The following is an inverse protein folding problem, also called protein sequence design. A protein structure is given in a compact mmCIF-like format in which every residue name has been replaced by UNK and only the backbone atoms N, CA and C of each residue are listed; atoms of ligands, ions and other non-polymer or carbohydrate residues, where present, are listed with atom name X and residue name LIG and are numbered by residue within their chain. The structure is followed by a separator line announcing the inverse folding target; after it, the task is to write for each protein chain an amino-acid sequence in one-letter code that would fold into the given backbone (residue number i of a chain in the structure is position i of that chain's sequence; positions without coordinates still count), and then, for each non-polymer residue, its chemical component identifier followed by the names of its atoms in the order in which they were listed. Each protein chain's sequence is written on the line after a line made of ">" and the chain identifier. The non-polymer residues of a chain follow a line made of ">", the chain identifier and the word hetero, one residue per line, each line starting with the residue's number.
data_IF_890242672414
#
_entry.id   IF_890242672414
#
_cell.length_a   1.000
_cell.length_b   1.000
_cell.length_c   1.000
_cell.angle_alpha   90.00
_cell.angle_beta   90.00
_cell.angle_gamma   90.00
#
_symmetry.space_group_name_H-M   'P 1'
#
loop_
_entity.id
_entity.type
_entity.pdbx_description
1 polymer ?
#
# COMPACT_ATOMS: atom_id res chain seq x y z
N UNK A 1 28.76 34.02 57.37
CA UNK A 1 27.62 33.22 56.97
C UNK A 1 26.96 33.49 55.50
N UNK A 2 27.92 33.71 54.35
CA UNK A 2 27.27 34.08 53.19
C UNK A 2 28.40 33.03 51.91
N UNK A 3 28.86 31.92 51.98
CA UNK A 3 29.33 31.36 51.45
C UNK A 3 28.79 29.61 50.73
N UNK A 4 27.98 29.56 51.67
CA UNK A 4 27.13 28.17 51.11
C UNK A 4 26.06 28.52 50.11
N UNK A 5 25.42 29.59 50.12
CA UNK A 5 24.28 29.41 49.25
C UNK A 5 24.62 30.00 47.43
N UNK A 6 25.75 30.00 46.91
CA UNK A 6 26.11 29.97 45.62
C UNK A 6 26.16 28.88 44.96
N UNK A 7 26.59 27.82 45.71
CA UNK A 7 27.23 26.91 45.40
C UNK A 7 25.88 25.32 44.61
N UNK A 8 25.04 26.02 45.69
CA UNK A 8 23.93 24.93 45.36
C UNK A 8 23.15 25.44 44.07
N UNK A 9 23.15 26.71 43.54
CA UNK A 9 22.22 27.40 42.16
C UNK A 9 23.22 26.88 41.30
N UNK A 10 24.53 27.01 41.62
CA UNK A 10 24.93 26.37 39.99
C UNK A 10 24.96 24.83 39.64
N UNK A 11 25.19 23.91 40.59
CA UNK A 11 24.73 22.50 40.55
C UNK A 11 22.99 22.39 39.91
N UNK A 12 22.15 22.92 40.36
CA UNK A 12 21.28 22.56 39.94
C UNK A 12 20.97 23.14 38.36
N UNK A 13 21.76 23.71 38.03
CA UNK A 13 21.69 24.48 36.55
C UNK A 13 22.41 23.14 35.68
N UNK A 14 23.26 22.82 36.13
CA UNK A 14 24.11 21.53 35.61
C UNK A 14 23.63 20.80 35.23
N UNK A 15 22.69 20.28 36.36
CA UNK A 15 21.96 18.96 35.91
C UNK A 15 20.60 19.33 35.07
N UNK A 16 20.08 19.77 35.18
CA UNK A 16 18.88 20.85 33.85
C UNK A 16 19.37 20.79 32.87
N UNK A 17 21.14 20.89 32.10
CA UNK A 17 21.80 20.87 31.08
C UNK A 17 21.80 19.57 30.50
N UNK A 18 22.06 18.54 31.14
CA UNK A 18 22.39 17.05 30.96
C UNK A 18 20.99 16.54 31.03
N UNK A 19 19.97 16.95 31.09
CA UNK A 19 18.67 15.97 29.71
C UNK A 19 18.89 16.38 28.39
N UNK A 20 20.04 16.24 27.42
CA UNK A 20 20.14 16.61 26.21
C UNK A 20 19.39 15.34 25.93
N UNK A 21 18.34 15.62 25.16
CA UNK A 21 17.28 14.23 24.00
C UNK A 21 18.82 13.36 23.87
N UNK A 22 18.32 12.55 24.04
CA UNK A 22 18.58 10.98 23.39
C UNK A 22 18.19 11.59 21.55
N UNK A 23 18.82 12.28 21.10
CA UNK A 23 18.10 12.05 19.81
C UNK A 23 18.17 10.63 18.95
N UNK A 24 17.74 9.59 19.34
CA UNK A 24 17.57 8.38 18.48
C UNK A 24 17.53 8.70 17.09
N UNK A 25 18.83 8.58 16.76
CA UNK A 25 19.49 8.80 15.27
C UNK A 25 18.45 7.56 14.53
N UNK A 26 17.98 7.66 13.46
CA UNK A 26 17.17 6.54 12.86
C UNK A 26 18.53 6.07 11.73
N UNK A 27 18.59 4.78 11.93
CA UNK A 27 19.86 4.33 10.65
C UNK A 27 18.82 4.00 9.84
N UNK A 28 18.99 4.00 8.51
CA UNK A 28 18.35 4.07 7.37
C UNK A 28 19.17 3.08 6.84
N UNK A 29 18.64 1.91 6.02
CA UNK A 29 19.33 1.30 5.31
C UNK A 29 18.64 1.13 3.51
N UNK A 30 19.97 1.67 2.81
CA UNK A 30 19.50 1.73 1.73
C UNK A 30 19.85 0.46 0.39
N UNK A 31 18.93 -0.54 0.08
CA UNK A 31 18.94 -1.85 -0.70
C UNK A 31 19.04 -0.79 -2.19
N UNK A 32 20.04 -1.36 -2.64
CA UNK A 32 20.17 -0.94 -4.11
C UNK A 32 20.36 -1.94 -5.36
N UNK A 33 21.01 -1.50 -6.23
CA UNK A 33 21.50 -2.78 -7.43
C UNK A 33 22.71 -3.27 -7.02
N UNK A 34 23.40 -2.48 -6.30
CA UNK A 34 25.25 -2.62 -5.35
C UNK A 34 24.37 -3.83 -5.00
N UNK A 35 23.45 -4.14 -3.61
CA UNK A 35 22.99 -5.11 -3.05
C UNK A 35 22.86 -6.05 -3.77
N UNK A 36 22.11 -5.99 -4.74
CA UNK A 36 21.89 -7.28 -5.56
C UNK A 36 20.52 -7.24 -5.98
N UNK A 37 19.63 -6.18 -6.10
CA UNK A 37 18.54 -5.76 -6.21
C UNK A 37 18.87 -5.61 -8.35
N UNK A 38 17.77 -5.84 -8.85
CA UNK A 38 17.52 -6.90 -10.44
C UNK A 38 17.16 -5.08 -10.98
N UNK A 39 16.20 -4.57 -10.02
CA UNK A 39 16.04 -3.51 -11.23
C UNK A 39 15.38 -2.64 -9.70
N UNK A 40 15.51 -0.99 -9.85
CA UNK A 40 15.18 0.14 -9.18
C UNK A 40 14.24 0.90 -9.04
N UNK A 41 13.55 -0.01 -9.71
CA UNK A 41 12.05 0.39 -9.79
C UNK A 41 11.20 -0.38 -9.10
N UNK A 42 10.50 -0.44 -7.92
CA UNK A 42 10.03 -1.42 -7.06
C UNK A 42 8.22 -0.91 -7.06
N UNK A 43 7.48 -1.61 -7.41
CA UNK A 43 6.02 -1.47 -7.71
C UNK A 43 5.37 -2.11 -6.26
N UNK A 44 5.90 -3.04 -5.28
CA UNK A 44 5.63 -3.25 -4.18
C UNK A 44 6.61 -4.45 -3.15
N UNK A 45 6.60 -3.79 -2.10
CA UNK A 45 7.33 -4.45 -1.03
C UNK A 45 6.44 -4.73 0.24
N UNK A 46 7.09 -6.07 -0.06
CA UNK A 46 6.26 -7.41 1.35
C UNK A 46 7.12 -7.43 2.18
N UNK A 47 6.77 -7.80 3.73
CA UNK A 47 7.59 -8.57 4.32
C UNK A 47 6.95 -10.10 5.02
N UNK A 48 7.73 -11.19 5.08
CA UNK A 48 6.97 -12.27 5.55
C UNK A 48 7.11 -12.22 6.72
N UNK A 49 5.91 -13.76 7.40
CA UNK A 49 6.80 -14.11 8.94
C UNK A 49 7.93 -14.13 9.45
N UNK A 50 8.83 -15.28 8.37
CA UNK A 50 10.01 -14.91 8.61
C UNK A 50 11.24 -14.26 8.51
N UNK A 51 10.91 -13.10 8.09
CA UNK A 51 11.76 -11.32 8.11
C UNK A 51 12.05 -11.24 7.24
N UNK A 52 11.79 -11.97 5.83
CA UNK A 52 12.03 -11.69 4.43
C UNK A 52 11.62 -10.23 4.11
N UNK A 53 12.68 -9.54 3.06
CA UNK A 53 11.32 -8.49 2.38
C UNK A 53 11.59 -8.85 0.78
N UNK A 54 9.97 -8.78 0.39
CA UNK A 54 9.97 -9.04 -1.13
C UNK A 54 9.50 -8.06 -1.78
N UNK A 55 10.62 -7.58 -2.52
CA UNK A 55 10.31 -6.74 -3.59
C UNK A 55 9.69 -6.89 -5.32
N UNK A 56 8.73 -6.49 -4.97
CA UNK A 56 7.95 -6.51 -6.73
C UNK A 56 9.00 -5.24 -7.62
N UNK A 57 9.35 -5.77 -8.64
CA UNK A 57 10.50 -5.18 -9.39
C UNK A 57 9.94 -5.26 -10.89
N UNK A 58 10.23 -3.89 -11.85
CA UNK A 58 10.14 -4.13 -13.27
C UNK A 58 10.79 -5.72 -13.70
N UNK A 59 11.88 -6.04 -13.27
CA UNK A 59 12.37 -6.92 -14.02
C UNK A 59 11.85 -8.90 -13.15
N UNK A 60 10.52 -8.39 -11.84
CA UNK A 60 10.76 -9.72 -11.73
C UNK A 60 10.12 -9.89 -10.34
N UNK A 61 10.68 -10.50 -8.96
CA UNK A 61 10.68 -10.66 -7.94
C UNK A 61 12.23 -10.59 -6.79
N UNK A 62 12.45 -9.85 -6.23
CA UNK A 62 13.97 -10.22 -5.26
C UNK A 62 13.23 -10.14 -3.93
N UNK A 63 14.03 -11.62 -3.48
CA UNK A 63 14.20 -11.49 -2.23
C UNK A 63 15.41 -11.36 -1.25
N UNK A 64 15.01 -10.58 -0.02
CA UNK A 64 15.87 -10.17 0.60
C UNK A 64 16.05 -10.75 2.09
N UNK A 65 16.82 -11.42 2.51
CA UNK A 65 17.53 -12.12 3.80
C UNK A 65 17.91 -11.65 5.04
N UNK A 66 18.13 -10.08 4.40
CA UNK A 66 18.90 -8.96 5.52
C UNK A 66 20.47 -9.27 4.96
N UNK A 67 20.97 -9.96 4.13
CA UNK A 67 22.73 -10.03 3.71
C UNK A 67 22.04 -10.49 2.13
N UNK A 68 21.38 -11.31 1.87
CA UNK A 68 21.92 -11.82 0.19
C UNK A 68 20.15 -11.79 -0.64
N UNK A 69 20.10 -11.22 -1.91
CA UNK A 69 19.12 -10.75 -2.69
C UNK A 69 18.84 -12.50 -3.49
N UNK A 70 17.74 -12.82 -3.23
CA UNK A 70 17.52 -13.92 -4.63
C UNK A 70 16.39 -13.64 -5.59
N UNK A 71 16.66 -13.90 -6.81
CA UNK A 71 15.76 -13.28 -7.45
C UNK A 71 14.84 -14.28 -8.34
N UNK A 72 13.81 -13.86 -8.47
CA UNK A 72 12.60 -14.82 -9.04
C UNK A 72 12.18 -14.73 -10.59
N UNK A 73 12.51 -15.05 -11.52
CA UNK A 73 11.91 -14.65 -12.90
C UNK A 73 10.81 -15.52 -13.40
N UNK A 74 9.94 -14.95 -13.72
CA UNK A 74 8.75 -15.50 -14.55
C UNK A 74 8.90 -15.50 -15.92
N UNK A 75 9.80 -15.82 -16.79
CA UNK A 75 9.92 -16.72 -18.04
C UNK A 75 8.81 -18.00 -17.94
N UNK A 76 8.35 -18.39 -18.55
CA UNK A 76 7.72 -19.38 -18.73
C UNK A 76 8.21 -20.23 -20.10
N UNK A 77 8.70 -21.05 -20.01
CA UNK A 77 9.23 -21.33 -21.78
C UNK A 77 8.08 -22.66 -21.70
N UNK A 78 7.32 -22.68 -21.03
CA UNK A 78 6.68 -23.97 -21.20
C UNK A 78 5.26 -23.78 -22.23
N UNK A 79 4.80 -22.03 -21.73
CA UNK A 79 3.84 -21.62 -22.17
C UNK A 79 3.78 -20.58 -23.78
N UNK A 80 5.28 -20.81 -24.12
CA UNK A 80 5.37 -19.90 -25.38
C UNK A 80 4.63 -18.29 -25.42
N UNK A 81 4.53 -17.83 -24.18
CA UNK A 81 3.99 -16.26 -24.21
C UNK A 81 4.93 -15.29 -24.02
N UNK A 82 5.13 -14.52 -24.49
CA UNK A 82 5.85 -13.20 -25.44
C UNK A 82 6.20 -13.05 -23.52
N UNK A 83 8.15 -12.76 -23.68
CA UNK A 83 9.23 -12.39 -22.91
C UNK A 83 9.11 -11.89 -21.56
N UNK A 84 8.27 -11.02 -21.38
CA UNK A 84 7.93 -10.47 -19.97
C UNK A 84 6.49 -10.51 -19.44
N UNK A 85 6.11 -11.27 -18.57
CA UNK A 85 5.07 -10.99 -17.65
C UNK A 85 5.44 -9.56 -16.29
N UNK A 86 4.93 -8.83 -17.08
CA UNK A 86 4.42 -7.26 -16.42
C UNK A 86 3.41 -8.06 -15.18
N UNK A 87 4.51 -7.84 -13.91
CA UNK A 87 3.47 -8.30 -12.67
C UNK A 87 3.65 -6.72 -11.97
N UNK A 88 2.44 -6.33 -10.94
CA UNK A 88 2.11 -5.10 -11.17
C UNK A 88 2.06 -5.32 -9.19
N UNK A 89 1.35 -6.63 -8.72
CA UNK A 89 0.66 -6.59 -7.32
C UNK A 89 0.85 -7.66 -6.57
N UNK A 90 1.35 -7.70 -5.55
CA UNK A 90 2.30 -8.34 -4.31
C UNK A 90 1.15 -8.35 -3.27
N UNK A 91 0.95 -9.30 -2.93
CA UNK A 91 -0.04 -9.63 -1.41
C UNK A 91 0.66 -11.10 -0.82
N UNK A 92 0.28 -10.71 0.49
CA UNK A 92 0.17 -12.27 1.27
C UNK A 92 -0.55 -12.29 1.88
N UNK A 93 -1.28 -13.43 1.94
CA UNK A 93 -2.65 -13.58 2.52
C UNK A 93 -2.84 -14.56 3.71
N UNK A 94 -3.92 -14.56 4.29
CA UNK A 94 -3.64 -14.54 5.85
C UNK A 94 -3.03 -15.92 6.51
N UNK A 95 -2.78 -16.86 5.45
CA UNK A 95 -1.46 -18.35 5.68
C UNK A 95 -0.53 -17.81 5.56
N UNK A 96 -0.31 -16.44 5.50
CA UNK A 96 1.25 -15.72 5.37
C UNK A 96 2.20 -16.42 3.86
N UNK A 97 1.52 -16.56 2.96
CA UNK A 97 1.18 -17.28 1.40
C UNK A 97 1.45 -16.16 0.60
N UNK A 98 2.86 -15.89 0.10
CA UNK A 98 2.90 -14.31 -0.82
C UNK A 98 2.34 -15.27 -2.52
N UNK A 99 1.14 -14.60 -2.96
CA UNK A 99 0.54 -13.81 -4.27
C UNK A 99 0.93 -12.84 -5.01
N UNK A 100 1.03 -13.11 -6.40
CA UNK A 100 1.50 -12.29 -7.68
C UNK A 100 0.39 -12.17 -8.09
N UNK A 101 0.05 -10.47 -8.34
CA UNK A 101 -0.71 -10.84 -9.46
C UNK A 101 -0.34 -9.80 -10.95
N UNK A 102 -0.03 -10.47 -12.35
CA UNK A 102 0.08 -9.83 -13.43
C UNK A 102 -0.76 -9.78 -13.80
N UNK A 103 -0.59 -8.40 -15.46
CA UNK A 103 -1.10 -7.71 -16.05
C UNK A 103 -2.17 -8.55 -16.76
N UNK A 104 -2.03 -9.46 -17.24
CA UNK A 104 -2.79 -10.04 -18.02
C UNK A 104 -3.91 -11.39 -17.05
N UNK A 105 -4.33 -10.92 -16.06
CA UNK A 105 -4.98 -12.34 -14.99
C UNK A 105 -4.24 -13.38 -14.51
N UNK A 106 -3.06 -13.18 -14.79
CA UNK A 106 -2.12 -14.60 -14.05
C UNK A 106 -2.24 -13.99 -12.76
N UNK A 107 -2.08 -15.35 -12.09
CA UNK A 107 -1.91 -15.19 -10.25
C UNK A 107 -1.03 -16.28 -9.95
N UNK A 108 0.56 -16.07 -9.83
CA UNK A 108 1.10 -16.59 -9.11
C UNK A 108 0.94 -17.16 -7.77
N UNK A 109 1.66 -18.13 -6.80
CA UNK A 109 1.31 -18.08 -5.47
C UNK A 109 2.78 -18.87 -5.54
N UNK A 110 3.59 -18.38 -4.17
CA UNK A 110 5.19 -18.73 -3.73
C UNK A 110 4.56 -20.09 -2.93
N UNK A 111 5.42 -20.73 -3.59
CA UNK A 111 5.86 -22.22 -3.33
C UNK A 111 7.13 -22.45 -2.14
N UNK A 112 6.39 -22.50 -0.86
CA UNK A 112 7.99 -22.59 0.06
C UNK A 112 8.57 -23.83 -0.19
N UNK A 113 7.73 -24.84 -0.51
CA UNK A 113 8.51 -26.00 -0.28
C UNK A 113 9.81 -25.94 -1.36
N UNK A 114 9.47 -25.68 -2.68
CA UNK A 114 10.45 -25.70 -3.79
C UNK A 114 11.00 -24.31 -3.96
N UNK A 115 10.74 -23.39 -3.35
CA UNK A 115 11.32 -21.93 -3.12
C UNK A 115 10.95 -21.29 -4.62
N UNK A 116 10.08 -21.28 -5.33
CA UNK A 116 9.54 -21.02 -6.65
C UNK A 116 8.00 -20.19 -6.60
N UNK A 117 8.06 -19.67 -7.63
CA UNK A 117 7.02 -19.12 -7.89
C UNK A 117 5.74 -20.10 -8.37
N UNK A 118 4.71 -20.66 -8.49
CA UNK A 118 4.06 -21.70 -9.37
C UNK A 118 2.40 -20.80 -9.92
N UNK A 119 2.31 -20.95 -11.48
CA UNK A 119 0.89 -20.26 -11.72
C UNK A 119 -0.37 -20.57 -10.85
N UNK A 120 -0.98 -20.17 -10.39
CA UNK A 120 -2.21 -20.75 -9.63
C UNK A 120 -3.29 -20.67 -10.70
N UNK A 121 -3.56 -18.91 -11.10
CA UNK A 121 -4.81 -18.94 -11.97
C UNK A 121 -4.41 -18.28 -13.19
N UNK A 122 -5.24 -18.57 -14.42
CA UNK A 122 -5.06 -17.60 -15.63
C UNK A 122 -6.50 -17.55 -16.15
N UNK A 123 -6.88 -16.16 -16.49
CA UNK A 123 -8.16 -15.57 -16.64
C UNK A 123 -7.76 -15.96 -18.13
N UNK A 124 -8.93 -17.11 -18.93
CA UNK A 124 -8.82 -17.52 -20.34
C UNK A 124 -8.77 -16.35 -21.32
N UNK A 125 -9.95 -15.35 -21.12
CA UNK A 125 -9.93 -14.25 -21.76
C UNK A 125 -9.42 -13.07 -22.15
N UNK A 126 -8.44 -12.67 -21.01
CA UNK A 126 -7.72 -11.83 -20.69
C UNK A 126 -6.45 -12.12 -21.25
N UNK A 127 -5.93 -13.58 -21.45
CA UNK A 127 -5.33 -13.82 -22.75
C UNK A 127 -5.36 -14.09 -23.81
N UNK A 128 -6.39 -14.17 -24.19
CA UNK A 128 -7.50 -14.03 -25.81
C UNK A 128 -7.56 -13.20 -26.27
N UNK A 129 -7.34 -12.00 -25.70
CA UNK A 129 -7.68 -10.68 -26.40
C UNK A 129 -6.46 -9.71 -26.42
N UNK A 130 -6.21 -9.64 -27.42
CA UNK A 130 -4.45 -9.21 -27.29
C UNK A 130 -4.47 -7.65 -27.57
N UNK A 131 -5.86 -6.98 -27.54
CA UNK A 131 -5.78 -5.47 -27.40
C UNK A 131 -6.70 -4.94 -26.76
N UNK A 132 -7.30 -5.28 -25.90
CA UNK A 132 -8.44 -4.19 -24.41
C UNK A 132 -8.60 -4.76 -23.30
N UNK A 133 -8.26 -6.29 -22.96
CA UNK A 133 -8.44 -6.35 -21.42
C UNK A 133 -7.03 -6.04 -20.64
N UNK A 134 -6.81 -5.16 -20.40
CA UNK A 134 -5.87 -4.63 -19.19
C UNK A 134 -6.33 -4.98 -18.03
N UNK A 135 -5.58 -5.44 -17.14
CA UNK A 135 -6.25 -5.77 -15.81
C UNK A 135 -5.88 -4.05 -15.43
N UNK A 136 -6.75 -3.20 -14.47
CA UNK A 136 -6.40 -1.88 -14.33
C UNK A 136 -6.23 -1.99 -12.64
N UNK A 137 -6.64 -2.95 -11.86
CA UNK A 137 -6.20 -2.92 -10.61
C UNK A 137 -6.30 -4.39 -9.86
N UNK A 138 -5.16 -4.85 -9.06
CA UNK A 138 -5.57 -6.48 -8.45
C UNK A 138 -5.12 -5.81 -6.87
N UNK A 139 -6.28 -6.34 -6.31
CA UNK A 139 -6.74 -6.53 -4.88
C UNK A 139 -7.10 -7.90 -4.14
N UNK A 140 -6.14 -8.17 -2.97
CA UNK A 140 -6.22 -8.98 -2.26
C UNK A 140 -6.89 -8.53 -1.14
N UNK A 141 -8.60 -8.98 -0.92
CA UNK A 141 -8.99 -8.94 0.65
C UNK A 141 -8.83 -9.78 1.90
N UNK A 142 -9.13 -8.97 2.62
CA UNK A 142 -9.11 -10.35 4.31
C UNK A 142 -10.39 -11.32 3.87
N UNK A 143 -10.59 -11.47 3.08
CA UNK A 143 -11.70 -12.95 2.88
C UNK A 143 -10.90 -14.08 2.38
N UNK A 144 -9.41 -13.43 1.66
CA UNK A 144 -8.72 -14.25 0.89
C UNK A 144 -9.43 -14.30 -0.55
N UNK A 145 -9.84 -13.10 -1.40
CA UNK A 145 -10.08 -13.32 -2.31
C UNK A 145 -9.05 -12.21 -3.09
N UNK A 146 -8.90 -12.78 -3.94
CA UNK A 146 -8.23 -11.81 -4.92
C UNK A 146 -9.00 -11.45 -6.54
N UNK A 147 -8.97 -10.05 -6.04
CA UNK A 147 -9.77 -9.27 -7.20
C UNK A 147 -9.07 -8.96 -8.11
N UNK A 148 -9.64 -9.08 -9.58
CA UNK A 148 -8.61 -8.78 -11.17
C UNK A 148 -9.86 -7.87 -11.41
N UNK A 149 -9.58 -6.44 -11.08
CA UNK A 149 -10.66 -5.22 -11.88
C UNK A 149 -10.32 -4.84 -13.00
N UNK A 150 -10.97 -5.39 -13.99
CA UNK A 150 -11.23 -5.11 -15.06
C UNK A 150 -12.07 -3.69 -15.81
N UNK A 151 -12.00 -3.03 -17.13
CA UNK A 151 -12.58 -2.40 -17.38
C UNK A 151 -14.14 -2.15 -17.44
N UNK A 152 -14.62 -3.08 -17.58
CA UNK A 152 -15.81 -4.15 -17.58
C UNK A 152 -16.78 -4.89 -16.67
N UNK A 153 -15.52 -5.75 -15.98
CA UNK A 153 -15.95 -6.97 -15.49
C UNK A 153 -14.91 -6.58 -14.00
N UNK A 154 -15.52 -7.45 -12.89
CA UNK A 154 -14.59 -7.74 -11.77
C UNK A 154 -14.69 -9.59 -11.67
N UNK A 155 -13.50 -10.10 -11.32
CA UNK A 155 -13.52 -11.45 -11.85
C UNK A 155 -12.78 -11.55 -10.01
N UNK A 156 -12.92 -12.34 -9.00
CA UNK A 156 -12.81 -13.03 -7.61
C UNK A 156 -12.35 -14.56 -7.74
N UNK A 157 -10.86 -14.59 -7.96
CA UNK A 157 -10.36 -15.98 -7.47
C UNK A 157 -9.91 -16.44 -6.13
N UNK A 158 -11.10 -17.08 -5.39
CA UNK A 158 -11.02 -17.72 -4.42
C UNK A 158 -10.02 -18.25 -3.84
N UNK A 159 -8.68 -17.91 -3.06
CA UNK A 159 -7.75 -18.76 -2.64
C UNK A 159 -7.92 -20.18 -2.36
N UNK A 160 -8.74 -20.16 -1.21
CA UNK A 160 -9.40 -21.07 -0.58
C UNK A 160 -9.78 -22.67 -1.54
N UNK A 161 -10.63 -21.76 -2.45
CA UNK A 161 -11.57 -22.88 -3.05
C UNK A 161 -11.15 -23.23 -4.69
N UNK A 162 -10.00 -22.36 -5.34
CA UNK A 162 -9.38 -22.04 -6.29
C UNK A 162 -10.60 -22.04 -7.61
N UNK A 163 -11.86 -21.29 -7.07
CA UNK A 163 -12.74 -20.80 -7.99
C UNK A 163 -13.01 -19.35 -8.57
N UNK A 164 -13.29 -19.21 -9.12
CA UNK A 164 -13.80 -17.88 -9.63
C UNK A 164 -14.73 -17.36 -9.83
N UNK A 165 -15.27 -16.22 -9.37
CA UNK A 165 -16.80 -15.35 -9.89
C UNK A 165 -16.44 -14.50 -10.31
N UNK A 166 -17.45 -14.27 -11.85
CA UNK A 166 -17.37 -13.24 -12.51
C UNK A 166 -18.70 -12.12 -12.37
N UNK A 167 -18.24 -10.99 -12.08
CA UNK A 167 -19.38 -9.85 -12.28
C UNK A 167 -18.96 -8.61 -13.17
N UNK A 168 -20.41 -8.12 -13.57
CA UNK A 168 -20.15 -6.80 -14.17
C UNK A 168 -19.39 -5.74 -13.32
N UNK A 169 -18.55 -4.88 -13.99
CA UNK A 169 -17.51 -3.94 -13.16
C UNK A 169 -19.06 -3.14 -12.55
N UNK A 170 -19.23 -1.99 -11.44
CA UNK A 170 -20.09 -0.82 -11.53
C UNK A 170 -19.62 0.37 -12.04
N UNK A 171 -20.45 1.57 -12.53
CA UNK A 171 -20.55 1.97 -13.67
C UNK A 171 -19.62 3.24 -13.30
N UNK A 172 -18.61 3.33 -12.41
CA UNK A 172 -17.82 4.46 -11.17
C UNK A 172 -16.24 4.54 -12.08
N UNK A 173 -16.30 4.35 -13.51
CA UNK A 173 -14.80 4.30 -14.22
C UNK A 173 -13.53 3.63 -13.82
N UNK A 174 -12.66 3.83 -14.06
CA UNK A 174 -11.68 3.01 -13.48
C UNK A 174 -10.92 2.77 -12.44
N UNK A 175 -11.31 1.90 -11.91
CA UNK A 175 -10.60 1.77 -10.38
C UNK A 175 -9.39 1.63 -10.34
N UNK A 176 -8.76 2.81 -8.83
CA UNK A 176 -7.23 3.08 -8.80
C UNK A 176 -6.80 2.56 -7.65
N UNK A 177 -7.45 1.89 -6.54
CA UNK A 177 -7.78 1.71 -5.32
C UNK A 177 -8.59 0.91 -4.46
N UNK A 178 -8.27 0.10 -3.85
CA UNK A 178 -9.71 -0.28 -3.18
C UNK A 178 -9.31 -0.94 -1.75
N UNK A 179 -10.12 -0.31 -0.84
CA UNK A 179 -9.53 -0.36 0.98
C UNK A 179 -11.19 -1.68 1.75
N UNK A 180 -10.77 -2.22 1.90
CA UNK A 180 -11.53 -3.01 2.70
C UNK A 180 -11.74 -2.76 4.24
N UNK A 181 -12.79 -2.01 4.69
CA UNK A 181 -12.96 -1.43 5.93
C UNK A 181 -13.55 -2.44 7.14
N UNK A 182 -14.66 -3.06 7.23
CA UNK A 182 -14.75 -3.97 7.50
C UNK A 182 -15.67 -5.14 6.68
N UNK A 183 -15.71 -6.33 7.27
CA UNK A 183 -16.50 -7.43 6.99
C UNK A 183 -16.55 -7.71 5.00
N UNK A 184 -17.90 -7.06 5.00
CA UNK A 184 -18.01 -7.07 3.58
C UNK A 184 -18.18 -5.62 3.07
N UNK A 185 -17.55 -4.79 3.16
CA UNK A 185 -18.12 -3.16 3.13
C UNK A 185 -16.55 -2.46 2.51
N UNK A 186 -16.17 -1.99 1.44
CA UNK A 186 -15.16 -1.95 0.52
C UNK A 186 -15.45 0.12 0.31
N UNK A 187 -14.38 0.71 0.16
CA UNK A 187 -14.19 1.97 -0.29
C UNK A 187 -13.37 1.52 -1.81
N UNK A 188 -14.02 1.88 -2.41
CA UNK A 188 -13.33 2.14 -3.91
C UNK A 188 -12.99 3.58 -4.50
N UNK A 189 -12.00 3.86 -4.46
CA UNK A 189 -11.30 4.89 -5.18
C UNK A 189 -10.95 5.01 -7.13
N UNK A 190 -11.30 6.13 -7.27
CA UNK A 190 -11.29 5.68 -9.11
C UNK A 190 -10.77 7.38 -9.40
N UNK A 191 -10.66 7.53 -10.78
CA UNK A 191 -9.91 8.78 -11.58
C UNK A 191 -11.32 9.63 -11.13
N UNK A 192 -12.44 9.62 -11.03
CA UNK A 192 -13.25 10.52 -10.87
C UNK A 192 -13.96 10.25 -9.63
N UNK A 193 -13.62 9.81 -8.46
CA UNK A 193 -13.89 10.17 -7.09
C UNK A 193 -13.82 8.70 -6.39
N UNK A 194 -14.43 8.83 -5.20
CA UNK A 194 -14.69 7.43 -3.87
C UNK A 194 -16.16 6.94 -3.84
N UNK A 195 -15.88 5.61 -3.96
CA UNK A 195 -17.31 4.85 -4.59
C UNK A 195 -17.31 3.85 -2.71
N UNK A 196 -18.62 4.08 -1.91
CA UNK A 196 -18.74 2.68 -1.01
C UNK A 196 -19.38 1.64 -1.76
N UNK A 197 -18.88 0.70 -1.36
CA UNK A 197 -19.36 -0.78 -2.03
C UNK A 197 -19.56 -1.49 -0.93
N UNK A 198 -20.61 -3.01 -1.10
CA UNK A 198 -20.99 -3.96 -0.07
C UNK A 198 -21.01 -5.22 -0.78
N UNK A 199 -20.26 -6.60 -0.14
CA UNK A 199 -20.62 -7.95 -0.69
C UNK A 199 -21.93 -8.00 -0.20
N UNK A 200 -23.27 -8.41 -1.09
CA UNK A 200 -24.04 -9.20 -0.87
C UNK A 200 -24.59 -10.55 -2.00
N UNK A 201 -24.84 -11.66 -1.61
CA UNK A 201 -25.59 -12.70 -2.42
C UNK A 201 -24.38 -12.61 -3.56
N UNK A 202 -23.09 -12.57 -3.27
CA UNK A 202 -22.17 -12.92 -4.08
C UNK A 202 -21.85 -12.25 -4.89
N UNK A 203 -22.39 -10.75 -4.88
CA UNK A 203 -21.94 -9.72 -5.68
C UNK A 203 -21.55 -8.41 -5.28
N UNK A 204 -21.15 -7.29 -5.34
CA UNK A 204 -20.76 -6.00 -5.19
C UNK A 204 -21.66 -5.51 -5.84
N UNK A 205 -21.96 -4.53 -4.78
CA UNK A 205 -22.80 -3.58 -4.87
C UNK A 205 -22.73 -2.03 -4.38
N UNK A 206 -22.74 -1.49 -5.21
CA UNK A 206 -22.72 0.44 -4.50
C UNK A 206 -23.88 0.40 -3.59
N UNK A 207 -23.14 1.15 -2.44
CA UNK A 207 -23.89 1.66 -1.71
C UNK A 207 -23.76 3.34 -1.85
N UNK A 208 -24.91 3.81 -1.78
CA UNK A 208 -25.16 5.37 -1.34
C UNK A 208 -24.45 5.69 -0.14
N UNK A 209 -23.63 6.82 -0.25
CA UNK A 209 -23.24 7.57 0.56
C UNK A 209 -22.97 8.69 0.26
N UNK A 210 -23.83 10.02 0.41
CA UNK A 210 -23.40 11.47 -0.27
C UNK A 210 -22.29 11.90 0.42
N UNK A 211 -22.05 11.34 1.64
CA UNK A 211 -20.84 12.20 1.91
C UNK A 211 -19.57 11.68 1.14
N UNK A 212 -19.29 10.68 1.22
CA UNK A 212 -18.21 9.55 -0.06
C UNK A 212 -18.43 10.17 -1.10
N UNK A 213 -19.44 10.44 -1.66
CA UNK A 213 -19.78 10.94 -3.21
C UNK A 213 -19.56 12.50 -3.37
N UNK A 214 -19.64 12.89 -2.13
CA UNK A 214 -18.54 14.60 -2.75
C UNK A 214 -17.72 14.60 -3.16
N UNK A 215 -16.65 13.50 -2.87
CA UNK A 215 -15.29 13.48 -3.41
C UNK A 215 -15.18 13.16 -4.65
N UNK A 216 -15.09 14.16 -5.87
CA UNK A 216 -15.00 13.87 -6.98
C UNK A 216 -14.05 14.33 -7.85
N UNK A 217 -12.80 14.28 -7.31
CA UNK A 217 -11.40 14.40 -7.37
C UNK A 217 -10.92 12.74 -7.54
N UNK A 218 -9.53 12.47 -8.49
CA UNK A 218 -8.91 11.45 -7.86
C UNK A 218 -8.62 11.01 -7.19
N UNK A 219 -8.65 9.97 -6.66
CA UNK A 219 -8.37 9.14 -5.63
C UNK A 219 -7.73 8.05 -5.98
N UNK A 220 -6.04 8.31 -4.86
CA UNK A 220 -5.09 7.04 -5.60
C UNK A 220 -4.57 6.55 -4.75
N UNK A 221 -4.95 6.32 -3.15
CA UNK A 221 -5.02 5.70 -2.30
C UNK A 221 -5.51 5.70 -1.18
N UNK A 222 -6.04 4.51 -0.57
CA UNK A 222 -7.10 4.44 0.31
C UNK A 222 -6.31 3.43 1.72
N UNK A 223 -6.34 4.39 3.41
CA UNK A 223 -6.08 3.75 4.12
C UNK A 223 -6.88 3.19 4.98
N UNK A 224 -7.88 2.49 5.33
CA UNK A 224 -8.85 1.85 6.82
C UNK A 224 -7.95 2.01 8.30
N UNK A 225 -7.77 2.82 8.70
CA UNK A 225 -7.11 3.50 10.00
C UNK A 225 -8.25 2.40 11.44
N UNK A 226 -7.99 1.19 11.62
CA UNK A 226 -8.99 0.39 11.94
C UNK A 226 -9.03 0.92 13.84
N UNK A 227 -8.27 1.40 14.44
CA UNK A 227 -7.79 1.96 16.02
C UNK A 227 -9.13 3.08 15.78
N UNK A 228 -8.79 4.15 15.32
CA UNK A 228 -10.05 5.34 15.05
C UNK A 228 -11.03 4.91 13.76
N UNK A 229 -11.16 4.07 13.74
CA UNK A 229 -12.66 3.51 12.48
C UNK A 229 -12.28 5.01 11.63
N UNK A 230 -11.46 5.67 10.69
CA UNK A 230 -11.45 6.56 9.62
C UNK A 230 -10.38 5.67 8.34
N UNK A 231 -11.28 6.14 7.64
CA UNK A 231 -10.42 6.28 6.18
C UNK A 231 -9.62 7.40 5.62
N UNK A 232 -8.53 7.01 5.62
CA UNK A 232 -7.78 8.31 5.17
C UNK A 232 -8.20 7.68 3.44
N UNK A 233 -7.70 9.10 2.85
CA UNK A 233 -8.09 8.86 1.23
C UNK A 233 -7.09 10.42 0.76
N UNK A 234 -6.07 9.70 -0.17
CA UNK A 234 -5.39 9.99 -0.81
C UNK A 234 -5.69 10.52 -2.42
N UNK A 235 -5.69 11.94 -2.39
CA UNK A 235 -5.88 12.57 -3.80
C UNK A 235 -4.76 13.43 -3.99
N UNK A 236 -4.98 13.73 -5.46
CA UNK A 236 -3.45 14.12 -5.66
C UNK A 236 -3.74 15.96 -5.30
N UNK A 237 -4.90 16.53 -5.66
CA UNK A 237 -5.42 17.74 -5.48
C UNK A 237 -5.30 18.19 -4.05
N UNK A 238 -6.41 18.19 -2.88
CA UNK A 238 -6.18 17.55 -1.80
C UNK A 238 -5.13 17.44 -0.72
N UNK A 239 -4.44 16.27 -1.30
CA UNK A 239 -3.71 15.80 -0.10
C UNK A 239 -4.45 14.74 0.74
N UNK A 240 -4.37 14.80 1.70
CA UNK A 240 -5.06 13.54 2.65
C UNK A 240 -6.18 14.01 2.95
N UNK A 241 -7.15 13.17 2.68
CA UNK A 241 -8.39 13.59 3.58
C UNK A 241 -8.89 12.36 4.31
N UNK A 242 -9.52 13.04 5.55
CA UNK A 242 -10.15 11.64 6.29
C UNK A 242 -11.42 11.75 6.41
N UNK A 243 -12.25 9.98 6.30
CA UNK A 243 -13.51 10.32 6.53
C UNK A 243 -13.96 10.10 7.83
N UNK A 244 -14.51 10.34 8.64
CA UNK A 244 -14.78 10.05 9.88
C UNK A 244 -16.20 9.41 10.01
N UNK A 245 -16.09 7.79 10.01
CA UNK A 245 -17.02 7.03 9.86
C UNK A 245 -17.83 6.81 11.16
N UNK A 246 -17.61 6.69 12.27
CA UNK A 246 -18.32 6.62 13.29
C UNK A 246 -18.93 7.91 14.03
N UNK A 247 -17.87 8.66 13.91
CA UNK A 247 -17.84 10.15 14.41
C UNK A 247 -18.82 10.99 13.99
N UNK A 248 -17.99 11.83 12.96
CA UNK A 248 -18.76 13.10 12.47
C UNK A 248 -19.34 12.99 11.16
N UNK A 249 -19.22 11.86 10.23
CA UNK A 249 -19.50 11.07 9.23
C UNK A 249 -19.32 11.93 8.39
N UNK A 250 -17.66 13.29 8.78
CA UNK A 250 -18.05 14.24 7.88
C UNK A 250 -16.42 13.89 7.29
N UNK A 251 -15.73 14.65 5.71
CA UNK A 251 -14.39 14.52 5.08
C UNK A 251 -14.19 15.35 5.61
N UNK A 252 -13.24 15.69 6.24
CA UNK A 252 -11.89 16.77 7.08
C UNK A 252 -10.55 16.77 5.84
N UNK A 253 -10.25 17.52 5.44
CA UNK A 253 -8.49 17.70 5.23
C UNK A 253 -7.38 17.66 5.87
N UNK A 254 -6.68 16.80 5.69
CA UNK A 254 -5.28 17.13 6.36
C UNK A 254 -4.26 18.19 6.15
N UNK A 255 -3.97 18.43 6.82
CA UNK A 255 -2.52 19.78 6.60
C UNK A 255 -1.22 18.91 6.23
N UNK A 256 -1.35 18.15 5.05
CA UNK A 256 -0.94 17.47 4.44
C UNK A 256 -0.13 18.27 3.43
N UNK A 257 0.64 17.22 2.33
CA UNK A 257 1.03 17.65 0.99
C UNK A 257 -0.23 17.86 0.09
N UNK A 258 -0.25 18.95 -1.03
CA UNK A 258 -1.16 18.59 -2.07
C UNK A 258 -0.49 19.18 -3.23
N UNK A 259 -1.19 19.20 -4.14
CA UNK A 259 -0.72 19.07 -5.65
C UNK A 259 0.35 18.06 -5.82
N UNK A 260 0.24 16.59 -5.58
CA UNK A 260 1.39 15.66 -5.59
C UNK A 260 0.72 14.17 -5.29
N UNK A 261 0.78 13.52 -6.34
CA UNK A 261 0.12 12.01 -6.13
C UNK A 261 0.54 11.30 -4.56
N UNK A 262 -0.25 10.83 -4.02
CA UNK A 262 -0.34 10.41 -2.76
C UNK A 262 -0.22 8.40 -3.21
N UNK A 263 1.06 8.29 -2.77
CA UNK A 263 1.46 7.08 -3.62
C UNK A 263 1.38 5.75 -2.52
N UNK A 264 1.35 5.91 -1.60
CA UNK A 264 1.10 5.06 -0.02
C UNK A 264 0.29 6.23 0.88
N UNK A 265 -0.48 5.17 1.99
CA UNK A 265 -0.87 5.73 3.21
C UNK A 265 -0.33 4.59 4.17
N UNK A 266 0.30 4.34 5.20
CA UNK A 266 0.55 3.05 5.70
C UNK A 266 0.74 3.62 7.51
N UNK A 267 0.34 2.43 8.02
CA UNK A 267 0.83 2.90 9.71
C UNK A 267 1.96 2.88 10.26
N UNK A 268 2.46 3.38 10.77
CA UNK A 268 3.97 3.81 11.79
C UNK A 268 3.35 2.93 12.83
N UNK A 269 2.46 3.52 13.51
CA UNK A 269 1.98 2.99 14.78
C UNK A 269 0.75 3.27 14.69
N UNK A 270 -0.01 3.15 15.94
CA UNK A 270 -1.08 3.69 16.18
C UNK A 270 -1.82 4.71 16.21
N UNK A 271 -0.89 5.48 16.25
CA UNK A 271 -0.86 6.94 16.47
C UNK A 271 -0.37 7.97 15.47
N UNK A 272 0.16 7.31 14.45
CA UNK A 272 1.17 7.91 13.49
C UNK A 272 1.05 7.13 11.99
N UNK A 273 0.75 7.78 10.90
CA UNK A 273 0.37 7.53 9.72
C UNK A 273 2.02 7.44 8.57
N UNK A 274 2.39 6.80 7.58
CA UNK A 274 3.45 7.29 6.73
C UNK A 274 2.78 7.80 5.80
N UNK A 275 3.22 8.58 5.09
CA UNK A 275 2.72 9.37 3.70
C UNK A 275 3.66 9.61 2.19
N UNK A 276 3.84 8.56 1.86
CA UNK A 276 4.38 8.77 0.71
C UNK A 276 4.11 9.49 -0.57
N UNK A 277 4.88 10.63 -1.10
CA UNK A 277 4.35 11.25 -2.14
C UNK A 277 4.97 10.93 -3.66
N UNK A 278 4.38 11.20 -4.78
CA UNK A 278 5.04 11.23 -5.86
C UNK A 278 6.22 12.74 -5.93
N UNK A 279 7.05 12.93 -5.05
CA UNK A 279 7.85 14.28 -5.81
C UNK A 279 8.00 15.09 -4.63
N UNK A 280 7.18 14.83 -3.35
CA UNK A 280 7.80 15.70 -2.10
C UNK A 280 8.20 14.88 -0.94
N UNK A 281 8.46 13.46 -0.97
CA UNK A 281 9.06 13.02 0.10
C UNK A 281 8.50 11.93 0.68
N UNK A 282 8.10 11.51 1.85
CA UNK A 282 7.42 10.81 3.25
C UNK A 282 7.35 11.74 4.13
N UNK A 283 6.14 11.73 4.83
CA UNK A 283 5.60 12.53 5.93
C UNK A 283 5.21 11.78 6.45
N UNK A 284 4.97 12.19 7.88
CA UNK A 284 4.84 11.67 9.12
C UNK A 284 3.24 12.63 9.46
N UNK A 285 2.30 11.63 9.09
CA UNK A 285 0.91 12.27 9.47
C UNK A 285 0.54 11.50 10.78
N UNK A 286 -0.05 12.65 11.84
CA UNK A 286 -0.72 12.28 13.40
C UNK A 286 -2.25 12.20 12.82
N UNK A 287 -2.83 10.88 13.63
CA UNK A 287 -4.31 10.53 13.42
C UNK A 287 -5.32 11.30 13.95
N UNK A 288 -4.83 11.83 15.26
CA UNK A 288 -5.90 12.55 15.93
C UNK A 288 -6.00 13.94 15.62
N UNK A 289 -4.84 14.38 15.50
CA UNK A 289 -4.71 16.01 14.71
C UNK A 289 -4.78 16.31 13.25
N UNK A 290 -4.59 15.44 12.44
CA UNK A 290 -4.64 15.44 11.30
C UNK A 290 -3.20 16.11 10.51
N UNK A 291 -2.45 16.51 11.29
CA UNK A 291 -1.29 17.41 11.00
C UNK A 291 0.16 16.66 10.60
N UNK A 292 0.61 16.58 9.36
CA UNK A 292 2.07 15.99 8.75
C UNK A 292 3.30 16.97 9.09
N UNK A 293 4.33 16.34 9.02
CA UNK A 293 5.54 16.73 9.24
C UNK A 293 6.16 16.06 8.28
N UNK A 294 7.11 16.78 7.49
CA UNK A 294 8.70 16.12 6.63
C UNK A 294 9.52 14.83 7.07
N UNK A 295 8.80 13.73 7.10
CA UNK A 295 9.59 12.50 8.42
C UNK A 295 11.08 12.05 7.19
N UNK A 296 11.12 11.96 5.70
CA UNK A 296 12.10 11.23 5.19
C UNK A 296 12.04 12.86 4.09
N UNK A 297 13.32 13.71 4.04
CA UNK A 297 13.40 14.69 3.41
C UNK A 297 14.91 14.47 2.78
N UNK A 298 14.55 13.59 2.12
CA UNK A 298 15.93 13.19 1.01
C UNK A 298 16.49 13.91 0.37
N UNK A 299 18.02 14.73 0.56
CA UNK A 299 18.56 15.11 -0.35
C UNK A 299 18.74 13.69 -1.89
N UNK A 300 18.08 12.89 -1.87
CA UNK A 300 17.98 12.18 -3.00
C UNK A 300 17.91 12.93 -4.26
N UNK A 301 18.17 12.41 -5.55
CA UNK A 301 17.95 13.10 -6.74
C UNK A 301 16.75 12.51 -7.62
N UNK A 302 16.10 11.82 -6.91
CA UNK A 302 14.60 11.17 -6.96
C UNK A 302 13.74 11.21 -6.08
N UNK A 303 13.27 12.48 -5.61
CA UNK A 303 11.85 12.19 -4.66
C UNK A 303 10.57 11.68 -4.89
N UNK A 304 10.71 10.68 -5.45
CA UNK A 304 9.65 9.59 -5.84
C UNK A 304 9.33 8.24 -4.90
N UNK A 305 8.59 8.25 -3.95
CA UNK A 305 8.36 7.28 -3.41
C UNK A 305 7.37 6.31 -3.95
N UNK A 306 7.56 5.22 -4.09
CA UNK A 306 6.57 4.52 -3.77
C UNK A 306 5.83 3.51 -3.39
N UNK A 307 6.45 2.67 -2.65
CA UNK A 307 6.12 2.06 -1.48
C UNK A 307 7.28 1.76 -0.79
N UNK A 308 6.83 1.80 0.54
CA UNK A 308 7.09 1.19 1.99
C UNK A 308 6.59 0.40 2.48
N UNK A 309 7.62 -0.27 3.70
CA UNK A 309 6.48 -1.13 4.81
C UNK A 309 8.21 -0.21 5.91
N UNK A 310 7.53 0.09 6.74
CA UNK A 310 7.78 0.30 8.28
C UNK A 310 7.76 -0.96 9.24
N UNK A 311 8.83 -0.97 10.09
CA UNK A 311 9.10 -2.19 10.84
C UNK A 311 8.27 -1.98 12.20
N UNK A 312 7.45 -2.97 12.60
CA UNK A 312 6.28 -2.75 13.23
C UNK A 312 7.53 -3.05 15.06
#
# INVERSE_FOLDING_TARGET
>A
MNGFVKMGRCLFFVLLLISSTVSKGQIYKYIGLEDGLNNQKIYHIQKDQRGYMWFLTQEGIDRYDGKHIKHYNFSDDSMKLDSRIALNWLYMDSENVLWVIGQKGRIFRYDLQHDKFELAYVHPELIRNKSQAFLNYGYLDKSDRIWLCCKDSIIWYSIRTGTTTHMPAPAIGEITTIEQADGNHFFIGTGSGLFRAGIGDGRLKLLSDETVESISTPVHELYYHVVSKQLFIGSYKEGVLIYDMEGTGKIIPCQSPNNVEINQIVALNAHELLVATGGKGVYKLDVNTCMSEPYITANYSSQYFGKFLPEN
#
